data_IF_424936669491
#
_entry.id   IF_424936669491
#
_cell.length_a   1.000
_cell.length_b   1.000
_cell.length_c   1.000
_cell.angle_alpha   90.00
_cell.angle_beta   90.00
_cell.angle_gamma   90.00
#
_symmetry.space_group_name_H-M   'P 1'
#
loop_
_entity.id
_entity.type
_entity.pdbx_description
1 polymer ?
#
# COMPACT_ATOMS: atom_id res chain seq x y z
N UNK A 1 13.66 -30.30 38.63
CA UNK A 1 13.50 -29.42 37.35
C UNK A 1 14.41 -29.34 36.31
N UNK A 2 13.53 -30.60 36.04
CA UNK A 2 14.06 -31.22 34.51
C UNK A 2 13.46 -31.55 33.41
N UNK A 3 11.96 -31.50 33.77
CA UNK A 3 10.59 -31.96 33.23
C UNK A 3 10.74 -30.94 32.24
N UNK A 4 10.59 -29.14 32.87
CA UNK A 4 10.21 -28.05 31.73
C UNK A 4 11.50 -27.71 30.86
N UNK A 5 12.94 -28.26 30.85
CA UNK A 5 13.72 -28.04 29.89
C UNK A 5 13.29 -29.35 28.81
N UNK A 6 13.26 -29.76 28.68
CA UNK A 6 12.57 -30.70 28.20
C UNK A 6 11.38 -30.30 26.87
N UNK A 7 10.08 -30.14 27.60
CA UNK A 7 9.11 -29.42 27.06
C UNK A 7 9.22 -27.78 26.52
N UNK A 8 10.57 -27.26 27.02
CA UNK A 8 11.12 -25.80 26.44
C UNK A 8 11.60 -26.43 24.69
N UNK A 9 12.44 -27.37 24.82
CA UNK A 9 13.49 -27.76 23.79
C UNK A 9 12.32 -28.77 22.70
N UNK A 10 11.55 -29.42 22.93
CA UNK A 10 10.51 -30.00 22.40
C UNK A 10 9.32 -28.98 21.75
N UNK A 11 9.12 -27.73 22.56
CA UNK A 11 8.44 -26.36 21.72
C UNK A 11 9.34 -25.49 20.95
N UNK A 12 10.58 -25.48 21.44
CA UNK A 12 11.77 -24.95 20.30
C UNK A 12 11.83 -25.73 19.14
N UNK A 13 11.61 -26.53 18.81
CA UNK A 13 11.74 -27.76 17.76
C UNK A 13 10.67 -27.96 16.88
N UNK A 14 8.80 -28.00 17.74
CA UNK A 14 7.82 -27.69 17.05
C UNK A 14 8.09 -26.59 16.35
N UNK A 15 7.79 -24.83 16.87
CA UNK A 15 7.80 -24.04 16.28
C UNK A 15 9.01 -23.55 15.28
N UNK A 16 10.37 -24.29 15.35
CA UNK A 16 11.46 -24.02 14.14
C UNK A 16 11.27 -24.92 12.97
N UNK A 17 10.05 -26.24 12.91
CA UNK A 17 9.42 -26.98 12.02
C UNK A 17 8.45 -26.29 11.66
N UNK A 18 7.89 -26.01 12.39
CA UNK A 18 6.32 -24.98 11.51
C UNK A 18 6.58 -24.06 10.71
N UNK A 19 7.80 -23.36 11.29
CA UNK A 19 7.67 -22.03 10.14
C UNK A 19 8.47 -22.62 9.13
N UNK A 20 8.93 -23.12 8.81
CA UNK A 20 9.92 -23.87 7.32
C UNK A 20 9.52 -23.84 6.51
N UNK A 21 8.32 -23.37 5.83
CA UNK A 21 7.73 -23.49 4.81
C UNK A 21 7.76 -21.52 4.02
N UNK A 22 7.80 -20.74 4.50
CA UNK A 22 8.46 -19.39 4.20
C UNK A 22 9.02 -18.23 4.79
N UNK A 23 10.23 -18.37 4.98
CA UNK A 23 10.86 -17.29 5.39
C UNK A 23 12.17 -17.55 4.02
N UNK A 24 11.76 -16.67 3.67
CA UNK A 24 12.75 -16.14 2.10
C UNK A 24 13.72 -15.20 3.12
N UNK A 25 13.57 -14.48 3.76
CA UNK A 25 14.77 -14.06 4.46
C UNK A 25 16.01 -15.02 4.87
N UNK A 26 15.19 -16.20 5.46
CA UNK A 26 16.58 -17.27 5.71
C UNK A 26 17.23 -17.49 4.10
N UNK A 27 16.49 -18.45 3.44
CA UNK A 27 17.37 -18.23 2.04
C UNK A 27 17.86 -17.48 0.87
N UNK A 28 17.41 -15.98 1.69
CA UNK A 28 18.22 -14.62 1.51
C UNK A 28 19.87 -14.79 1.62
N UNK A 29 19.25 -14.69 3.43
CA UNK A 29 20.74 -14.47 4.05
C UNK A 29 21.93 -15.71 3.88
N UNK A 30 21.32 -16.64 3.49
CA UNK A 30 22.38 -18.04 2.90
C UNK A 30 23.26 -17.59 1.58
N UNK A 31 22.40 -17.34 0.36
CA UNK A 31 23.14 -16.91 -0.36
C UNK A 31 23.68 -15.46 -0.87
N UNK A 32 23.50 -14.99 0.21
CA UNK A 32 24.18 -13.63 0.37
C UNK A 32 25.86 -13.67 1.29
N UNK A 33 25.36 -14.35 1.83
CA UNK A 33 27.12 -15.20 2.84
C UNK A 33 27.56 -15.91 1.73
N UNK A 34 27.11 -17.48 0.99
CA UNK A 34 27.73 -17.57 0.15
C UNK A 34 28.44 -16.90 -1.13
N UNK A 35 27.92 -16.04 -1.42
CA UNK A 35 28.50 -14.76 -2.54
C UNK A 35 29.00 -13.72 -2.39
N UNK A 36 29.62 -13.73 -0.54
CA UNK A 36 30.14 -12.35 -0.11
C UNK A 36 29.63 -11.63 -0.53
N UNK A 37 28.45 -11.01 -0.79
CA UNK A 37 28.12 -9.91 -0.46
C UNK A 37 27.89 -9.36 0.44
N UNK A 38 28.69 -8.38 0.95
CA UNK A 38 28.20 -7.68 1.99
C UNK A 38 27.56 -6.49 1.43
N UNK A 39 26.04 -6.13 2.67
CA UNK A 39 25.29 -5.22 2.28
C UNK A 39 26.17 -4.15 2.52
N UNK A 40 26.21 -3.40 1.30
CA UNK A 40 26.57 -1.64 1.53
C UNK A 40 26.03 -1.22 2.58
N UNK A 41 26.61 -0.40 3.36
CA UNK A 41 26.18 0.41 4.34
C UNK A 41 24.91 1.34 3.85
N UNK A 42 23.55 1.24 4.09
CA UNK A 42 22.57 2.02 3.54
C UNK A 42 22.69 3.24 4.25
N UNK A 43 23.65 4.19 3.33
CA UNK A 43 24.45 5.64 3.48
C UNK A 43 22.86 6.33 3.41
N UNK A 44 21.59 6.61 4.36
CA UNK A 44 20.96 7.67 4.60
C UNK A 44 21.29 8.76 4.29
N UNK A 45 22.07 8.93 2.94
CA UNK A 45 22.88 10.72 3.15
C UNK A 45 22.20 10.83 1.79
N UNK A 46 21.88 12.21 1.47
CA UNK A 46 21.48 13.19 0.84
C UNK A 46 22.49 14.36 0.47
N UNK A 47 22.45 13.96 -1.18
CA UNK A 47 23.07 15.12 -1.54
C UNK A 47 22.39 16.01 -1.96
N UNK A 48 22.58 17.53 -1.27
CA UNK A 48 22.19 19.05 -1.85
C UNK A 48 22.68 19.68 -3.21
N UNK A 49 21.48 20.92 -3.46
CA UNK A 49 22.39 20.79 -5.24
C UNK A 49 23.42 21.33 -4.97
N UNK A 50 23.65 22.14 -3.82
CA UNK A 50 25.26 22.89 -3.93
C UNK A 50 26.80 21.41 -3.31
N UNK A 51 26.10 20.62 -3.38
CA UNK A 51 26.94 19.12 -3.69
C UNK A 51 27.28 18.33 -2.46
N UNK A 52 26.54 19.30 -1.88
CA UNK A 52 27.18 19.25 -0.25
C UNK A 52 26.34 17.68 0.57
N UNK A 53 27.00 16.39 1.23
CA UNK A 53 25.86 15.70 1.87
C UNK A 53 25.70 15.60 2.90
N UNK A 54 24.63 15.68 3.15
CA UNK A 54 23.57 15.43 4.70
C UNK A 54 23.51 13.61 5.26
N UNK A 55 23.90 13.83 6.12
CA UNK A 55 24.03 12.49 6.92
C UNK A 55 23.46 12.45 7.82
N UNK A 56 23.12 13.44 8.84
CA UNK A 56 22.05 13.65 10.08
C UNK A 56 20.43 13.47 9.46
N UNK A 57 20.35 12.68 10.15
CA UNK A 57 18.60 12.10 10.30
C UNK A 57 17.82 13.45 10.15
N UNK A 58 17.58 14.58 11.00
CA UNK A 58 17.33 15.46 11.36
C UNK A 58 17.35 16.76 10.13
N UNK A 59 18.85 16.98 9.70
CA UNK A 59 19.01 17.47 8.53
C UNK A 59 18.32 16.91 7.54
N UNK A 60 17.82 15.40 7.04
CA UNK A 60 17.56 15.20 6.00
C UNK A 60 16.36 15.20 5.64
N UNK A 61 15.38 14.76 7.35
CA UNK A 61 13.95 15.31 7.11
C UNK A 61 13.63 16.41 6.77
N UNK A 62 14.72 17.40 7.70
CA UNK A 62 14.21 19.29 7.15
C UNK A 62 14.74 19.27 5.61
N UNK A 63 15.06 18.98 4.73
CA UNK A 63 15.74 18.90 3.62
C UNK A 63 14.28 18.23 2.84
N UNK A 64 13.75 17.07 3.24
CA UNK A 64 12.57 16.40 2.67
C UNK A 64 11.29 17.12 2.59
N UNK A 65 11.35 17.71 4.01
CA UNK A 65 9.63 18.90 4.43
C UNK A 65 10.20 20.17 3.13
N UNK A 66 11.01 20.64 3.10
CA UNK A 66 11.73 21.48 2.22
C UNK A 66 11.33 21.34 0.54
N UNK A 67 12.10 19.64 0.19
CA UNK A 67 11.66 19.52 -0.86
C UNK A 67 10.02 19.28 -1.20
N UNK A 68 9.15 18.78 -0.44
CA UNK A 68 7.70 18.61 -0.67
C UNK A 68 7.28 19.82 -0.52
N UNK A 69 7.69 20.78 0.30
CA UNK A 69 7.12 22.29 0.33
C UNK A 69 7.43 23.09 -0.98
N UNK A 70 8.94 23.27 -1.36
CA UNK A 70 8.61 23.18 -2.92
C UNK A 70 8.14 23.03 -3.82
N UNK A 71 7.89 21.25 -4.16
CA UNK A 71 7.50 21.21 -4.95
C UNK A 71 5.40 21.19 -5.35
N UNK A 72 5.02 21.29 -4.19
CA UNK A 72 3.93 21.65 -4.03
C UNK A 72 3.44 23.05 -3.99
N UNK A 73 4.06 24.02 -3.62
CA UNK A 73 4.06 25.52 -3.54
C UNK A 73 3.64 25.92 -5.06
N UNK A 74 2.05 25.96 -5.05
CA UNK A 74 1.37 26.27 -6.25
C UNK A 74 1.53 28.02 -6.33
N UNK A 75 2.52 28.12 -6.96
CA UNK A 75 2.62 29.20 -7.72
C UNK A 75 1.53 30.01 -9.01
N UNK A 76 0.52 29.35 -9.32
CA UNK A 76 -0.16 29.18 -10.63
C UNK A 76 -1.38 29.97 -10.05
N UNK A 77 -1.82 30.43 -8.39
CA UNK A 77 -2.63 31.26 -8.18
C UNK A 77 -3.56 30.46 -7.31
N UNK A 78 -4.79 30.96 -6.93
CA UNK A 78 -6.00 30.05 -6.14
C UNK A 78 -6.50 28.80 -7.38
N UNK A 79 -6.80 27.62 -7.29
CA UNK A 79 -6.98 26.69 -8.24
C UNK A 79 -8.44 27.46 -8.57
N UNK A 80 -8.53 27.29 -10.01
CA UNK A 80 -9.90 27.58 -10.72
C UNK A 80 -11.24 27.39 -9.66
N UNK A 81 -12.22 27.28 -9.46
CA UNK A 81 -13.15 27.12 -8.94
C UNK A 81 -13.74 25.60 -9.52
N UNK A 82 -13.59 24.16 -8.79
CA UNK A 82 -14.16 23.52 -9.74
C UNK A 82 -15.58 23.83 -10.24
N UNK A 83 -15.32 24.24 -11.65
CA UNK A 83 -17.12 24.41 -11.90
C UNK A 83 -17.73 23.81 -12.27
N UNK A 84 -17.32 22.02 -12.40
CA UNK A 84 -18.02 21.30 -12.68
C UNK A 84 -17.96 20.00 -11.49
N UNK A 85 -18.75 19.61 -10.09
CA UNK A 85 -19.19 18.36 -9.25
C UNK A 85 -19.34 17.35 -10.70
N UNK A 86 -20.28 17.42 -11.43
CA UNK A 86 -21.05 16.31 -12.47
C UNK A 86 -20.10 16.37 -13.74
N UNK A 87 -19.36 15.48 -13.12
CA UNK A 87 -18.30 14.76 -14.07
C UNK A 87 -18.72 13.65 -14.80
N UNK A 88 -18.69 13.39 -16.32
CA UNK A 88 -19.29 12.17 -16.69
C UNK A 88 -19.93 11.43 -16.15
N UNK A 89 -21.41 10.91 -16.56
CA UNK A 89 -21.67 9.69 -16.12
C UNK A 89 -20.84 8.46 -15.50
N UNK A 90 -20.63 8.22 -14.72
CA UNK A 90 -19.47 7.23 -13.84
C UNK A 90 -20.14 5.51 -14.30
N UNK A 91 -21.40 5.77 -14.99
CA UNK A 91 -21.98 4.14 -15.32
C UNK A 91 -21.23 3.32 -15.94
N UNK A 92 -20.59 3.03 -17.17
CA UNK A 92 -19.98 3.27 -18.05
C UNK A 92 -18.34 2.65 -17.11
N UNK A 93 -17.94 3.56 -16.79
CA UNK A 93 -16.64 2.91 -15.58
C UNK A 93 -16.67 2.01 -15.06
N UNK A 94 -17.85 2.03 -14.04
CA UNK A 94 -18.54 1.25 -13.22
C UNK A 94 -18.76 -0.38 -13.44
N UNK A 95 -19.28 -0.53 -14.93
CA UNK A 95 -19.44 -1.82 -15.80
C UNK A 95 -18.53 -2.05 -16.09
N UNK A 96 -17.29 -1.67 -16.54
CA UNK A 96 -16.06 -1.80 -17.06
C UNK A 96 -15.19 -2.49 -15.70
N UNK A 97 -15.31 -1.67 -14.47
CA UNK A 97 -14.57 -2.39 -13.56
C UNK A 97 -14.99 -3.71 -13.48
N UNK A 98 -16.23 -3.24 -12.92
CA UNK A 98 -16.72 -5.26 -12.35
C UNK A 98 -16.27 -6.03 -13.25
N UNK A 99 -16.45 -5.76 -14.75
CA UNK A 99 -16.16 -6.53 -16.12
C UNK A 99 -14.33 -6.93 -15.73
N UNK A 100 -13.69 -6.14 -14.88
CA UNK A 100 -12.20 -6.39 -15.35
C UNK A 100 -11.69 -7.39 -14.06
N UNK A 101 -12.90 -7.26 -13.07
CA UNK A 101 -12.29 -7.87 -11.67
C UNK A 101 -12.33 -9.70 -12.15
N UNK A 102 -11.51 -10.00 -11.24
CA UNK A 102 -10.98 -11.49 -11.36
C UNK A 102 -12.33 -12.52 -10.49
N UNK A 103 -12.30 -13.25 -10.97
CA UNK A 103 -13.36 -14.52 -10.25
C UNK A 103 -12.41 -15.36 -9.44
N UNK A 104 -13.26 -15.82 -8.69
CA UNK A 104 -12.64 -17.03 -7.64
C UNK A 104 -11.55 -16.49 -6.93
N UNK A 105 -11.60 -15.18 -6.32
CA UNK A 105 -10.85 -14.56 -4.88
C UNK A 105 -11.13 -14.74 -3.87
N UNK A 106 -10.54 -14.90 -3.15
CA UNK A 106 -10.98 -15.05 -1.50
C UNK A 106 -11.61 -13.89 -1.66
N UNK A 107 -12.89 -13.33 -1.05
CA UNK A 107 -13.63 -12.21 -0.60
C UNK A 107 -12.83 -11.72 0.03
N UNK A 108 -12.89 -10.12 0.19
CA UNK A 108 -12.12 -9.19 1.30
C UNK A 108 -12.92 -8.99 2.44
N UNK A 109 -12.27 -7.76 3.65
CA UNK A 109 -13.06 -8.22 5.23
C UNK A 109 -14.65 -7.86 5.02
N UNK A 110 -14.76 -7.41 4.01
CA UNK A 110 -16.34 -7.02 3.56
C UNK A 110 -17.11 -8.27 3.42
N UNK A 111 -16.49 -9.22 3.10
CA UNK A 111 -17.31 -10.62 2.95
C UNK A 111 -17.87 -10.66 1.22
N UNK A 112 -17.65 -9.61 0.88
CA UNK A 112 -18.49 -9.65 -0.66
C UNK A 112 -17.96 -9.98 -1.81
N UNK A 113 -18.08 -11.89 -2.34
CA UNK A 113 -17.61 -11.71 -3.35
C UNK A 113 -17.90 -11.07 -4.62
N UNK A 114 -17.31 -11.63 -5.74
CA UNK A 114 -17.56 -10.90 -6.75
C UNK A 114 -18.38 -11.28 -7.93
N UNK A 115 -19.00 -12.98 -6.99
CA UNK A 115 -19.62 -13.80 -7.79
C UNK A 115 -21.35 -13.23 -7.39
N UNK A 116 -21.25 -12.27 -6.73
CA UNK A 116 -22.55 -11.42 -5.69
C UNK A 116 -22.87 -10.38 -6.62
N UNK A 117 -22.10 -9.65 -7.59
CA UNK A 117 -22.41 -8.79 -8.57
C UNK A 117 -22.41 -9.02 -10.11
N UNK A 118 -22.18 -10.41 -10.22
CA UNK A 118 -23.11 -11.53 -11.21
C UNK A 118 -24.16 -11.76 -11.01
N UNK A 119 -24.91 -12.05 -9.96
CA UNK A 119 -25.89 -12.58 -9.05
C UNK A 119 -27.28 -11.44 -9.45
N UNK A 120 -26.76 -10.21 -9.04
CA UNK A 120 -27.38 -9.35 -8.75
C UNK A 120 -27.34 -8.15 -10.24
N UNK A 121 -26.50 -8.41 -11.21
CA UNK A 121 -26.27 -8.19 -11.93
C UNK A 121 -26.75 -6.29 -12.40
N UNK A 122 -27.61 -5.80 -13.04
CA UNK A 122 -28.19 -4.63 -13.31
C UNK A 122 -28.38 -3.98 -12.13
N UNK A 123 -29.21 -4.87 -11.07
CA UNK A 123 -29.33 -3.93 -9.32
C UNK A 123 -27.91 -3.66 -9.05
N UNK A 124 -27.03 -3.84 -9.14
CA UNK A 124 -25.71 -3.86 -9.00
C UNK A 124 -24.89 -2.67 -9.11
N UNK A 125 -25.30 -2.82 -10.33
CA UNK A 125 -24.26 -1.29 -11.05
C UNK A 125 -25.36 -0.21 -10.91
N UNK A 126 -26.54 0.01 -10.56
CA UNK A 126 -27.41 0.95 -10.29
C UNK A 126 -27.22 1.16 -8.83
N UNK A 127 -26.97 0.51 -7.67
CA UNK A 127 -26.89 0.83 -6.67
C UNK A 127 -25.54 1.29 -6.46
N UNK A 128 -24.84 0.69 -7.19
CA UNK A 128 -23.05 1.19 -6.71
C UNK A 128 -22.38 2.22 -7.57
N UNK A 129 -22.98 2.35 -8.72
CA UNK A 129 -23.39 4.03 -9.38
C UNK A 129 -23.67 5.03 -8.47
N UNK A 130 -24.88 4.90 -7.74
CA UNK A 130 -25.45 5.85 -6.60
C UNK A 130 -24.41 5.69 -5.33
N UNK A 131 -24.04 5.00 -5.07
CA UNK A 131 -22.75 4.91 -3.98
C UNK A 131 -21.34 5.76 -4.29
N UNK A 132 -21.63 5.42 -5.53
CA UNK A 132 -19.86 5.78 -5.50
C UNK A 132 -20.17 7.37 -6.18
N UNK A 133 -21.00 7.77 -6.85
CA UNK A 133 -21.83 9.56 -6.71
C UNK A 133 -22.03 9.50 -5.58
N UNK A 134 -22.34 9.30 -4.76
CA UNK A 134 -22.98 9.64 -3.43
C UNK A 134 -21.11 10.17 -2.51
N UNK A 135 -20.24 8.84 -2.46
CA UNK A 135 -19.04 9.10 -2.18
C UNK A 135 -18.20 10.62 -2.76
N UNK A 136 -18.27 10.54 -3.85
CA UNK A 136 -17.77 11.49 -4.70
C UNK A 136 -18.12 12.86 -3.76
N UNK A 137 -19.55 13.50 -4.11
CA UNK A 137 -20.33 14.27 -3.94
C UNK A 137 -19.90 15.02 -1.88
N UNK A 138 -19.61 13.97 -1.16
CA UNK A 138 -19.20 14.32 0.23
C UNK A 138 -17.86 14.43 -0.50
N UNK A 139 -16.85 14.05 -0.76
CA UNK A 139 -15.49 14.27 -0.77
C UNK A 139 -14.96 15.78 -1.01
N UNK A 140 -16.10 16.46 -2.12
CA UNK A 140 -15.72 17.80 -2.49
C UNK A 140 -16.68 18.89 -1.48
N UNK A 141 -16.93 18.40 -0.43
CA UNK A 141 -17.58 19.21 0.51
C UNK A 141 -16.29 19.44 1.35
N UNK A 142 -15.42 19.06 1.74
CA UNK A 142 -14.56 19.52 2.58
C UNK A 142 -12.77 19.65 1.72
N UNK A 143 -12.50 20.31 0.59
CA UNK A 143 -11.92 20.42 -0.16
C UNK A 143 -12.09 22.36 -0.15
#
# INVERSE_FOLDING_TARGET
MKVNALLIFINKISQKVYSKSSSSKYFHDQIEDVVGRKPSPKSGCIKLQSGQFLMDISDILKRWSQYVEELFDDVRGPRPPIRNNEGPPIMEEVKNAIRKMNHNKAAGPDEIPIELFDALNETCLVHFTELLNFIRFEKNQYS
#
